data_IF_725837304666
#
_entry.id   IF_725837304666
#
_cell.length_a   1.000
_cell.length_b   1.000
_cell.length_c   1.000
_cell.angle_alpha   90.00
_cell.angle_beta   90.00
_cell.angle_gamma   90.00
#
_symmetry.space_group_name_H-M   'P 1'
#
loop_
_entity.id
_entity.type
_entity.pdbx_description
1 polymer ?
#
# COMPACT_ATOMS: atom_id res chain seq x y z
N UNK A 1 29.01 5.75 3.53
CA UNK A 1 27.68 6.11 2.82
C UNK A 1 26.95 6.53 3.77
N UNK A 2 26.81 8.01 3.54
CA UNK A 2 25.60 8.82 4.86
C UNK A 2 24.43 8.07 5.12
N UNK A 3 24.30 7.63 6.32
CA UNK A 3 22.48 7.42 5.74
C UNK A 3 21.25 8.30 5.89
N UNK A 4 20.63 8.11 5.05
CA UNK A 4 20.01 9.16 4.34
C UNK A 4 19.05 9.35 5.64
N UNK A 5 18.83 10.85 5.66
CA UNK A 5 18.33 11.76 6.50
C UNK A 5 16.60 11.80 6.32
N UNK A 6 16.18 11.56 7.27
CA UNK A 6 14.63 11.02 7.56
C UNK A 6 14.21 12.51 8.82
N UNK A 7 13.48 13.10 8.20
CA UNK A 7 13.27 13.91 9.11
C UNK A 7 11.66 13.89 9.76
N UNK A 8 11.65 14.21 11.04
CA UNK A 8 10.53 14.05 11.79
C UNK A 8 9.22 14.80 11.56
N UNK A 9 8.30 14.52 11.64
CA UNK A 9 6.58 15.10 11.36
C UNK A 9 5.99 15.76 12.67
N UNK A 10 5.04 16.46 12.72
CA UNK A 10 4.07 16.76 13.68
C UNK A 10 3.57 15.13 14.48
N UNK A 11 3.61 14.14 13.71
CA UNK A 11 3.08 13.12 13.52
C UNK A 11 3.82 11.66 14.38
N UNK A 12 3.75 11.54 15.70
CA UNK A 12 5.06 10.83 16.40
C UNK A 12 4.20 9.18 15.53
N UNK A 13 5.92 8.60 15.49
CA UNK A 13 6.26 7.36 14.94
C UNK A 13 6.37 7.69 13.40
N UNK A 14 6.23 9.12 12.68
CA UNK A 14 6.00 9.12 11.07
C UNK A 14 7.31 10.62 10.97
N UNK A 15 7.90 9.87 9.78
CA UNK A 15 9.02 10.79 9.72
C UNK A 15 8.93 11.10 7.74
N UNK A 16 9.50 11.59 7.23
CA UNK A 16 9.63 11.80 5.94
C UNK A 16 10.95 12.13 5.25
N UNK A 17 10.80 11.20 4.44
CA UNK A 17 12.54 11.53 3.33
C UNK A 17 11.65 12.16 2.09
N UNK A 18 12.63 13.38 1.79
CA UNK A 18 12.68 14.12 0.71
C UNK A 18 13.37 13.73 -0.41
N UNK A 19 13.78 13.45 -1.53
CA UNK A 19 14.80 13.37 -2.71
C UNK A 19 14.22 13.77 -3.98
N UNK A 20 15.33 14.37 -4.54
CA UNK A 20 14.65 15.63 -6.32
C UNK A 20 15.84 15.05 -6.54
N UNK A 21 15.46 14.84 -8.48
CA UNK A 21 16.39 14.48 -9.27
C UNK A 21 16.52 15.64 -10.64
N UNK A 22 16.84 16.23 -11.18
CA UNK A 22 16.62 16.67 -12.37
C UNK A 22 16.88 15.53 -13.47
N UNK A 23 15.78 16.12 -14.80
CA UNK A 23 15.36 15.26 -15.67
C UNK A 23 16.72 15.48 -16.83
N UNK A 24 17.78 14.65 -17.10
CA UNK A 24 18.70 15.11 -17.73
C UNK A 24 20.18 15.66 -17.24
N UNK A 25 19.47 16.09 -15.90
CA UNK A 25 20.94 16.45 -15.23
C UNK A 25 20.89 17.75 -15.20
N UNK A 26 19.60 18.96 -15.53
CA UNK A 26 19.27 20.03 -15.45
C UNK A 26 20.50 20.95 -14.73
N UNK A 27 21.22 22.07 -15.53
CA UNK A 27 21.94 23.23 -14.80
C UNK A 27 22.90 22.66 -13.87
N UNK A 28 23.34 21.35 -13.62
CA UNK A 28 24.36 20.80 -12.49
C UNK A 28 23.60 20.35 -10.96
N UNK A 29 22.14 19.90 -11.10
CA UNK A 29 21.29 19.50 -10.07
C UNK A 29 21.66 17.84 -10.42
N UNK A 30 21.03 16.96 -9.93
CA UNK A 30 21.73 15.60 -9.76
C UNK A 30 20.21 14.53 -10.99
N UNK A 31 21.37 14.08 -11.52
CA UNK A 31 20.45 13.55 -12.59
C UNK A 31 19.74 12.14 -11.93
N UNK A 32 20.13 11.91 -10.34
CA UNK A 32 19.95 10.63 -9.35
C UNK A 32 19.08 11.24 -8.31
N UNK A 33 17.89 10.63 -8.10
CA UNK A 33 17.21 10.50 -6.67
C UNK A 33 18.80 11.17 -5.44
N UNK A 34 18.04 12.19 -5.23
CA UNK A 34 19.43 12.74 -4.03
C UNK A 34 18.64 13.21 -2.60
N UNK A 35 18.75 12.71 -1.36
CA UNK A 35 18.13 13.39 -0.75
C UNK A 35 18.41 15.04 0.13
N UNK A 36 16.95 15.33 0.79
CA UNK A 36 17.29 16.43 1.36
C UNK A 36 17.92 16.93 2.44
N UNK A 37 18.91 17.49 2.95
CA UNK A 37 19.25 19.08 2.32
C UNK A 37 20.25 18.67 1.08
N UNK A 38 20.34 19.04 0.22
CA UNK A 38 21.36 18.82 -0.63
C UNK A 38 22.00 20.55 -1.12
N UNK A 39 23.07 20.18 -1.04
CA UNK A 39 23.72 21.57 -1.95
C UNK A 39 24.40 21.31 -3.20
N UNK A 40 24.24 21.91 -4.07
CA UNK A 40 24.37 22.17 -5.22
C UNK A 40 24.86 23.15 -5.95
N UNK A 41 25.84 23.36 -6.94
CA UNK A 41 26.66 24.66 -7.48
C UNK A 41 25.78 24.50 -8.92
N UNK A 42 25.03 25.51 -9.18
CA UNK A 42 24.15 25.46 -10.37
C UNK A 42 24.90 26.49 -11.11
N UNK A 43 24.92 26.00 -12.56
CA UNK A 43 25.42 27.30 -13.45
C UNK A 43 24.28 27.75 -13.91
N UNK A 44 24.39 29.00 -14.03
CA UNK A 44 23.09 30.27 -14.38
C UNK A 44 23.61 30.92 -15.81
N UNK A 45 23.73 30.39 -16.92
CA UNK A 45 23.96 31.46 -18.44
C UNK A 45 22.96 32.45 -18.67
N UNK A 46 24.15 33.66 -18.06
CA UNK A 46 23.66 35.34 -17.91
C UNK A 46 22.56 35.41 -18.99
N UNK A 47 22.34 34.85 -20.71
CA UNK A 47 21.36 35.09 -21.17
C UNK A 47 20.06 34.71 -20.60
N UNK A 48 19.44 34.13 -19.47
CA UNK A 48 18.47 33.83 -19.71
C UNK A 48 17.56 34.38 -18.39
N UNK A 49 16.05 35.08 -18.74
CA UNK A 49 15.64 35.83 -18.00
C UNK A 49 15.14 35.01 -16.89
N UNK A 50 15.20 35.95 -15.57
CA UNK A 50 14.47 35.28 -14.34
C UNK A 50 13.36 34.17 -14.37
N UNK A 51 12.88 33.92 -14.95
CA UNK A 51 11.98 33.05 -15.05
C UNK A 51 12.41 31.89 -15.91
N UNK A 52 13.86 31.18 -15.72
CA UNK A 52 14.00 30.21 -16.47
C UNK A 52 14.14 28.95 -15.33
N UNK A 53 13.83 29.33 -13.88
CA UNK A 53 13.98 27.92 -13.21
C UNK A 53 12.50 27.54 -12.45
N UNK A 54 11.97 26.62 -13.32
CA UNK A 54 10.86 26.08 -13.19
C UNK A 54 11.13 24.33 -12.65
N UNK A 55 9.96 24.67 -11.74
CA UNK A 55 10.53 23.13 -10.98
C UNK A 55 10.05 22.06 -11.81
N UNK A 56 9.50 21.94 -13.43
CA UNK A 56 8.78 21.08 -14.39
C UNK A 56 10.13 20.05 -14.79
N UNK A 57 11.16 20.44 -14.68
CA UNK A 57 12.05 19.80 -15.07
C UNK A 57 12.93 18.93 -13.95
N UNK A 58 12.24 18.81 -12.72
CA UNK A 58 12.09 18.27 -11.11
C UNK A 58 11.38 17.49 -10.92
N UNK A 59 11.77 15.96 -10.71
CA UNK A 59 11.12 15.00 -9.90
C UNK A 59 11.28 14.85 -9.07
N UNK A 60 10.36 14.82 -7.76
CA UNK A 60 9.89 14.81 -6.69
C UNK A 60 9.82 13.36 -5.62
N UNK A 61 10.61 12.90 -4.94
CA UNK A 61 10.17 11.81 -4.44
C UNK A 61 10.02 11.80 -2.88
N UNK A 62 9.11 11.68 -2.28
CA UNK A 62 8.52 11.88 -1.05
C UNK A 62 8.10 10.67 -0.89
N UNK A 63 8.49 10.15 0.40
CA UNK A 63 9.14 8.56 1.30
C UNK A 63 8.29 8.81 2.63
N UNK A 64 7.24 8.57 3.30
CA UNK A 64 6.31 8.28 4.40
C UNK A 64 7.23 7.26 4.81
N UNK A 65 8.07 7.33 6.06
CA UNK A 65 8.88 6.39 7.02
C UNK A 65 8.02 5.97 8.17
N UNK A 66 7.78 4.81 8.75
CA UNK A 66 7.27 4.44 10.00
C UNK A 66 8.93 4.74 10.94
N UNK A 67 8.69 5.12 11.60
CA UNK A 67 9.67 5.44 12.72
C UNK A 67 10.04 5.48 14.22
N UNK A 68 8.82 4.74 14.42
CA UNK A 68 8.53 4.16 15.56
C UNK A 68 7.57 2.91 15.90
N UNK A 69 7.27 1.86 16.71
CA UNK A 69 6.50 0.77 16.94
C UNK A 69 4.94 0.85 16.34
N UNK A 70 4.17 2.40 16.65
CA UNK A 70 3.19 2.92 16.23
C UNK A 70 3.28 4.15 15.34
N UNK A 71 2.72 4.75 14.60
CA UNK A 71 2.51 6.14 14.26
C UNK A 71 1.07 6.39 14.84
N UNK A 72 1.09 7.78 14.70
CA UNK A 72 -0.13 8.49 15.33
C UNK A 72 -0.76 8.98 13.84
N UNK A 73 -2.20 8.77 13.92
CA UNK A 73 -2.88 9.43 12.45
C UNK A 73 -3.28 10.53 12.82
N UNK A 74 -4.11 11.27 11.82
CA UNK A 74 -4.25 12.53 11.80
C UNK A 74 -3.78 13.64 10.83
N UNK A 75 -3.77 14.57 10.50
CA UNK A 75 -3.52 15.80 9.47
C UNK A 75 -1.57 16.13 9.64
N UNK A 76 -0.98 15.31 9.09
CA UNK A 76 0.79 15.32 8.49
C UNK A 76 0.62 16.91 8.13
N UNK A 77 1.59 17.46 8.83
CA UNK A 77 2.02 18.56 8.60
C UNK A 77 3.75 18.73 8.57
N UNK A 78 4.06 19.00 7.33
CA UNK A 78 5.99 19.15 7.72
C UNK A 78 6.21 20.68 6.50
N UNK A 79 7.12 21.21 6.98
CA UNK A 79 7.71 22.62 6.50
C UNK A 79 8.88 22.03 6.33
N UNK A 80 9.86 22.84 5.48
CA UNK A 80 11.12 23.03 5.12
C UNK A 80 11.61 24.25 4.46
N UNK A 81 11.91 25.22 4.50
CA UNK A 81 12.48 26.56 4.22
C UNK A 81 14.18 26.47 3.52
N UNK A 82 14.36 24.88 4.01
CA UNK A 82 15.89 24.82 3.57
C UNK A 82 15.78 23.62 2.77
N UNK A 83 14.42 22.99 1.81
CA UNK A 83 14.25 22.33 0.77
C UNK A 83 15.27 22.10 -0.08
N UNK A 84 15.90 23.28 -0.78
CA UNK A 84 16.93 23.57 -1.96
C UNK A 84 17.67 24.46 -1.71
N UNK A 85 18.69 24.37 -1.22
CA UNK A 85 19.97 25.62 -0.78
C UNK A 85 20.43 26.04 -1.65
N UNK A 86 21.06 27.36 -2.10
CA UNK A 86 22.51 27.30 -2.90
C UNK A 86 23.22 27.88 -1.67
N UNK A 87 24.35 27.11 -1.67
CA UNK A 87 24.92 27.12 -0.66
C UNK A 87 24.71 27.76 0.77
N UNK A 88 24.25 29.12 1.22
CA UNK A 88 23.77 29.64 2.43
C UNK A 88 22.47 30.35 2.27
N UNK A 89 21.88 30.36 0.79
CA UNK A 89 20.45 30.88 0.45
C UNK A 89 19.64 30.10 0.10
N UNK A 90 18.29 29.80 1.34
CA UNK A 90 17.69 29.30 0.23
C UNK A 90 16.61 29.71 -1.13
N UNK A 91 16.52 28.45 -1.87
CA UNK A 91 15.76 28.53 -2.37
C UNK A 91 14.59 28.17 -3.34
N UNK A 92 14.36 27.27 -2.47
CA UNK A 92 13.19 26.76 -2.57
C UNK A 92 12.80 26.28 -0.96
N UNK A 93 11.20 26.35 -0.26
CA UNK A 93 10.65 25.33 0.42
C UNK A 93 9.73 24.25 0.06
N UNK A 94 9.78 23.60 0.66
CA UNK A 94 8.93 22.66 0.60
C UNK A 94 7.86 22.36 2.04
N UNK A 95 6.04 22.48 1.88
CA UNK A 95 5.26 22.68 2.29
C UNK A 95 4.38 20.71 2.48
N UNK A 96 4.86 19.76 2.86
CA UNK A 96 3.86 18.75 3.00
C UNK A 96 2.46 18.84 3.99
N UNK A 97 1.13 18.65 3.22
CA UNK A 97 0.04 18.68 3.61
C UNK A 97 -0.85 17.01 3.75
N UNK A 98 -0.86 16.51 4.43
CA UNK A 98 -2.01 15.34 3.73
C UNK A 98 -2.49 14.84 5.35
N UNK A 99 -3.79 13.37 4.93
CA UNK A 99 -4.33 12.77 6.11
C UNK A 99 -3.59 11.47 6.05
N UNK A 100 -3.13 11.00 7.43
CA UNK A 100 -2.71 9.63 7.78
C UNK A 100 -3.40 8.83 8.05
N UNK A 101 -4.30 7.88 8.08
CA UNK A 101 -4.97 6.72 8.75
C UNK A 101 -4.00 6.38 8.89
N UNK A 102 -4.01 5.49 10.23
CA UNK A 102 -3.45 4.21 10.89
C UNK A 102 -4.81 3.22 10.54
N UNK A 103 -5.88 3.57 10.36
CA UNK A 103 -6.69 2.60 11.15
C UNK A 103 -6.67 1.35 9.95
N UNK A 104 -6.91 -0.10 10.30
CA UNK A 104 -6.13 -0.94 9.23
C UNK A 104 -6.61 -2.23 9.97
N UNK A 105 -7.53 -3.48 9.48
CA UNK A 105 -7.28 -4.67 10.15
C UNK A 105 -6.16 -5.87 9.24
N UNK A 106 -5.12 -6.75 9.82
CA UNK A 106 -4.70 -7.63 9.17
C UNK A 106 -5.21 -8.58 9.66
N UNK A 107 -5.27 -9.71 8.72
CA UNK A 107 -5.84 -11.09 9.06
C UNK A 107 -4.54 -11.64 9.37
N UNK A 108 -4.55 -12.32 10.65
CA UNK A 108 -4.38 -12.80 11.65
C UNK A 108 -3.33 -14.64 11.26
N UNK A 109 -2.39 -15.04 11.32
CA UNK A 109 -1.96 -16.25 11.00
C UNK A 109 -2.75 -17.52 11.45
N UNK A 110 -3.82 -16.94 12.52
CA UNK A 110 -4.23 -18.23 12.88
C UNK A 110 -5.41 -18.50 11.81
N UNK A 111 -5.70 -17.15 11.14
CA UNK A 111 -6.75 -17.97 10.28
C UNK A 111 -6.54 -18.86 9.23
N UNK A 112 -7.30 -20.07 9.04
CA UNK A 112 -7.14 -21.23 7.87
C UNK A 112 -7.01 -20.49 6.91
N UNK A 113 -5.93 -20.88 6.08
CA UNK A 113 -5.37 -20.85 4.49
C UNK A 113 -6.48 -21.40 3.42
N UNK A 114 -6.67 -22.69 4.11
CA UNK A 114 -7.08 -23.81 3.33
C UNK A 114 -8.64 -24.26 5.02
N UNK A 115 -9.87 -23.87 3.98
CA UNK A 115 -10.74 -25.28 4.72
C UNK A 115 -11.07 -25.95 4.02
N UNK A 116 -11.35 -27.33 4.97
CA UNK A 116 -11.08 -28.74 4.19
C UNK A 116 -13.07 -28.91 4.38
N UNK A 117 -13.63 -29.05 3.56
CA UNK A 117 -15.11 -29.89 3.34
C UNK A 117 -15.22 -31.42 3.53
N UNK A 118 -16.11 -31.26 4.33
CA UNK A 118 -16.52 -33.20 4.50
C UNK A 118 -16.52 -33.85 3.34
N UNK A 119 -15.82 -35.24 3.28
CA UNK A 119 -16.53 -35.97 2.14
C UNK A 119 -17.83 -36.08 2.09
N UNK A 120 -18.48 -35.95 0.77
CA UNK A 120 -19.71 -36.53 0.72
C UNK A 120 -20.00 -37.13 -0.08
N UNK A 121 -21.11 -38.25 0.29
CA UNK A 121 -21.50 -39.16 -1.53
C UNK A 121 -22.05 -38.42 -2.49
N UNK A 122 -22.38 -38.96 -3.63
CA UNK A 122 -23.52 -38.18 -4.17
C UNK A 122 -24.78 -38.88 -3.67
N UNK A 123 -25.21 -39.85 -3.03
CA UNK A 123 -26.45 -39.95 -2.93
C UNK A 123 -27.22 -39.06 -1.67
N UNK A 124 -26.26 -38.56 -1.17
CA UNK A 124 -26.36 -37.16 -0.11
C UNK A 124 -27.31 -36.35 -0.47
N UNK A 125 -27.02 -36.33 -1.92
CA UNK A 125 -27.42 -34.86 -2.71
C UNK A 125 -28.70 -35.79 -3.15
N UNK A 126 -29.99 -34.86 -2.34
CA UNK A 126 -31.20 -35.65 -2.81
C UNK A 126 -32.29 -34.50 -3.59
N UNK A 127 -31.11 -33.92 -4.67
CA UNK A 127 -31.63 -32.85 -5.49
C UNK A 127 -30.80 -31.72 -5.52
N UNK A 128 -31.24 -31.17 -6.72
CA UNK A 128 -30.43 -29.32 -6.98
C UNK A 128 -30.98 -28.32 -5.98
N UNK A 129 -29.81 -28.20 -5.57
CA UNK A 129 -29.61 -26.98 -4.40
C UNK A 129 -29.66 -27.62 -2.73
N UNK A 130 -29.64 -29.13 -2.96
CA UNK A 130 -29.48 -29.58 -1.34
C UNK A 130 -27.26 -29.71 -1.31
N UNK A 131 -27.16 -29.01 0.38
CA UNK A 131 -26.03 -29.46 0.68
C UNK A 131 -25.62 -30.20 1.60
N UNK A 132 -24.23 -30.80 1.98
CA UNK A 132 -23.88 -31.44 2.72
C UNK A 132 -23.67 -31.21 4.13
N UNK A 133 -24.46 -29.57 4.55
CA UNK A 133 -24.28 -29.02 6.08
C UNK A 133 -22.96 -28.11 5.45
N UNK A 134 -22.76 -27.75 7.29
CA UNK A 134 -21.89 -26.12 6.67
C UNK A 134 -20.87 -27.11 7.30
N UNK A 135 -19.43 -25.78 6.84
CA UNK A 135 -18.20 -26.50 7.67
C UNK A 135 -17.65 -25.20 8.08
N UNK A 136 -17.60 -24.98 9.82
CA UNK A 136 -17.60 -24.07 10.32
C UNK A 136 -16.13 -23.15 10.23
N UNK A 137 -15.62 -22.45 9.92
CA UNK A 137 -13.81 -21.17 10.05
C UNK A 137 -14.52 -19.98 10.81
N UNK A 138 -13.01 -19.40 11.16
CA UNK A 138 -13.30 -18.10 11.94
C UNK A 138 -12.28 -17.23 10.90
N UNK A 139 -12.51 -16.00 10.44
CA UNK A 139 -11.60 -15.10 10.45
C UNK A 139 -11.29 -14.20 11.65
N UNK A 140 -9.85 -14.21 11.82
CA UNK A 140 -9.42 -13.41 13.11
C UNK A 140 -8.74 -12.14 12.31
N UNK A 141 -9.28 -11.23 12.84
CA UNK A 141 -8.72 -10.00 12.29
C UNK A 141 -8.07 -9.18 13.62
N UNK A 142 -6.45 -9.04 13.33
CA UNK A 142 -6.31 -7.83 14.54
C UNK A 142 -5.90 -6.42 14.00
N UNK A 143 -7.31 -5.69 14.52
CA UNK A 143 -6.89 -4.50 14.34
C UNK A 143 -6.69 -3.37 15.20
N UNK A 144 -6.21 -2.67 14.59
CA UNK A 144 -5.49 -1.26 15.59
C UNK A 144 -6.15 -0.35 16.19
N UNK A 145 -7.81 -0.46 15.34
CA UNK A 145 -8.77 0.44 15.63
C UNK A 145 -10.13 0.35 15.81
N UNK A 146 -11.05 0.78 15.87
CA UNK A 146 -12.41 0.77 15.89
C UNK A 146 -13.12 1.07 14.27
N UNK A 147 -12.65 -0.25 13.44
CA UNK A 147 -12.81 -0.37 12.29
C UNK A 147 -14.09 -0.74 12.08
N UNK A 148 -14.74 -0.40 10.83
CA UNK A 148 -15.88 -1.45 9.99
C UNK A 148 -15.72 -2.21 9.03
N UNK A 149 -15.49 -3.31 9.50
CA UNK A 149 -15.57 -4.58 8.27
C UNK A 149 -16.08 -5.03 7.51
N UNK A 150 -15.94 -4.88 6.21
CA UNK A 150 -16.72 -5.59 5.28
C UNK A 150 -15.60 -6.92 4.23
N UNK A 151 -16.93 -7.64 4.25
CA UNK A 151 -16.30 -9.11 3.93
C UNK A 151 -16.48 -8.90 1.96
N UNK A 152 -16.18 -9.04 1.33
CA UNK A 152 -16.22 -9.56 0.31
C UNK A 152 -15.48 -10.79 0.08
N UNK A 153 -16.05 -12.14 -0.47
CA UNK A 153 -15.99 -12.94 -1.25
C UNK A 153 -15.28 -13.49 -2.44
N UNK A 154 -14.57 -13.37 -3.14
CA UNK A 154 -14.20 -13.68 -4.42
C UNK A 154 -13.89 -14.76 -5.20
N UNK A 155 -14.60 -15.09 -5.95
CA UNK A 155 -14.20 -16.48 -6.60
C UNK A 155 -14.46 -16.99 -7.98
N UNK A 156 -14.37 -17.97 -8.44
CA UNK A 156 -14.53 -18.23 -9.61
C UNK A 156 -15.97 -19.36 -9.62
N UNK A 157 -16.90 -18.79 -10.35
CA UNK A 157 -18.47 -19.47 -10.27
C UNK A 157 -18.82 -20.51 -11.41
N UNK A 158 -19.67 -21.34 -11.08
CA UNK A 158 -19.46 -22.40 -12.05
C UNK A 158 -20.67 -21.80 -12.72
N UNK A 159 -20.77 -22.12 -14.50
CA UNK A 159 -21.03 -21.90 -15.81
C UNK A 159 -22.64 -21.44 -15.29
N UNK A 160 -23.01 -22.86 -14.68
CA UNK A 160 -24.43 -23.00 -14.30
C UNK A 160 -24.81 -22.05 -13.20
N UNK A 161 -24.08 -21.69 -12.44
CA UNK A 161 -24.72 -21.43 -11.21
C UNK A 161 -24.34 -19.43 -11.20
N UNK A 162 -24.25 -19.07 -12.30
CA UNK A 162 -23.61 -17.64 -12.34
C UNK A 162 -24.81 -16.65 -11.85
N UNK A 163 -23.99 -15.48 -11.00
CA UNK A 163 -24.49 -14.82 -10.10
C UNK A 163 -26.12 -15.43 -8.87
N UNK A 164 -25.37 -16.87 -8.61
CA UNK A 164 -26.29 -17.23 -7.38
C UNK A 164 -25.27 -18.14 -6.52
N UNK A 165 -24.64 -16.98 -6.36
CA UNK A 165 -23.28 -17.43 -5.14
C UNK A 165 -22.98 -18.64 -4.48
N UNK A 166 -23.05 -19.55 -5.97
CA UNK A 166 -21.48 -20.45 -5.92
C UNK A 166 -20.23 -20.48 -6.39
N UNK A 167 -19.30 -20.89 -5.69
CA UNK A 167 -17.92 -21.29 -5.77
C UNK A 167 -17.82 -22.63 -6.77
N UNK A 168 -16.95 -22.46 -7.91
CA UNK A 168 -16.30 -23.99 -8.58
C UNK A 168 -15.61 -24.50 -8.30
N UNK A 169 -16.02 -25.98 -8.04
CA UNK A 169 -14.83 -26.61 -7.79
C UNK A 169 -13.46 -26.78 -9.04
N UNK A 170 -12.58 -26.69 -8.61
CA UNK A 170 -11.80 -27.41 -9.24
C UNK A 170 -11.52 -28.94 -9.02
N UNK A 171 -11.66 -29.53 -10.77
CA UNK A 171 -11.87 -30.88 -11.11
C UNK A 171 -10.06 -32.01 -10.24
N UNK A 172 -10.69 -32.58 -9.58
CA UNK A 172 -9.30 -33.93 -9.23
C UNK A 172 -8.17 -33.81 -10.11
N UNK A 173 -7.19 -33.82 -10.12
CA UNK A 173 -5.88 -34.67 -10.58
C UNK A 173 -5.97 -36.17 -10.23
N UNK A 174 -5.81 -36.55 -11.78
CA UNK A 174 -6.08 -37.65 -11.81
C UNK A 174 -5.16 -38.91 -10.55
N UNK A 175 -5.64 -39.29 -9.59
CA UNK A 175 -5.01 -39.78 -8.52
C UNK A 175 -4.96 -39.27 -7.41
N UNK A 176 -5.73 -38.55 -7.07
CA UNK A 176 -5.82 -37.79 -5.67
C UNK A 176 -7.52 -37.49 -5.48
N UNK A 177 -8.14 -38.35 -4.77
CA UNK A 177 -9.47 -37.83 -4.96
C UNK A 177 -9.95 -36.91 -3.83
N UNK A 178 -9.72 -35.66 -4.10
CA UNK A 178 -9.54 -34.46 -3.32
C UNK A 178 -10.04 -33.52 -4.14
N UNK A 179 -11.29 -33.02 -3.59
CA UNK A 179 -12.27 -31.73 -4.17
C UNK A 179 -11.58 -30.60 -3.54
N UNK A 180 -10.78 -29.83 -3.92
CA UNK A 180 -10.11 -28.75 -3.81
C UNK A 180 -11.45 -27.84 -3.78
N UNK A 181 -12.19 -26.78 -3.37
CA UNK A 181 -12.28 -25.83 -3.49
C UNK A 181 -11.50 -24.50 -3.55
N UNK A 182 -10.73 -23.89 -4.34
CA UNK A 182 -9.85 -22.79 -4.85
C UNK A 182 -10.83 -21.51 -4.74
N UNK A 183 -11.04 -20.71 -3.86
CA UNK A 183 -11.94 -19.72 -4.15
C UNK A 183 -11.53 -18.59 -2.87
N UNK A 184 -10.88 -18.54 -2.41
CA UNK A 184 -10.93 -17.15 -1.23
C UNK A 184 -9.45 -16.44 -1.46
N UNK A 185 -9.99 -14.83 -2.26
CA UNK A 185 -9.53 -14.36 -1.56
C UNK A 185 -10.34 -13.19 -1.25
N UNK A 186 -9.51 -12.98 0.60
CA UNK A 186 -10.56 -11.78 1.73
C UNK A 186 -9.65 -10.80 0.99
N UNK A 187 -10.49 -9.86 0.71
CA UNK A 187 -9.96 -8.26 0.40
C UNK A 187 -11.01 -7.55 1.79
N UNK A 188 -10.10 -7.46 2.71
CA UNK A 188 -10.45 -6.65 3.62
C UNK A 188 -10.50 -5.35 3.36
N UNK A 189 -11.34 -4.15 3.00
CA UNK A 189 -10.73 -2.49 3.39
C UNK A 189 -11.55 -2.03 4.25
N UNK A 190 -10.75 -1.78 4.87
CA UNK A 190 -10.93 -0.30 6.04
C UNK A 190 -11.39 0.57 5.65
N UNK A 191 -12.59 1.56 5.44
CA UNK A 191 -12.90 2.79 5.34
C UNK A 191 -12.88 3.63 6.28
#
# INVERSE_FOLDING_TARGET
>A
MTRPTVYQTNLAGIGVRVSLRAIGGYGGFPDRPTPSPFSQRVDNPAALPDAVWKLGYFRLTIELIKTGPAATPGELEYHSERFLMAEHTPLAALDLTGRISTEGCSVNDATPALIKLPAAMLDHFGGVGKTTGDTPFALQLDCNSAVTVSLRVDGAEPFSARGMAFCAMTPPTIGRRVLACSCFTIVSRSY
#
